data_IF_846573895612
#
_entry.id   IF_846573895612
#
_cell.length_a   1.000
_cell.length_b   1.000
_cell.length_c   1.000
_cell.angle_alpha   90.00
_cell.angle_beta   90.00
_cell.angle_gamma   90.00
#
_symmetry.space_group_name_H-M   'P 1'
#
loop_
_entity.id
_entity.type
_entity.pdbx_description
1 polymer ?
#
# COMPACT_ATOMS: atom_id res chain seq x y z
N UNK A 1 -7.47 -10.73 -8.74
CA UNK A 1 -8.68 -9.24 -9.85
C UNK A 1 -8.33 -8.76 -9.14
N UNK A 2 -8.67 -8.00 -8.38
CA UNK A 2 -9.16 -6.33 -7.66
C UNK A 2 -7.77 -5.89 -8.03
N UNK A 3 -6.69 -6.21 -7.16
CA UNK A 3 -5.52 -5.55 -7.40
C UNK A 3 -4.92 -5.12 -9.27
N UNK A 4 -4.92 -6.26 -9.70
CA UNK A 4 -5.11 -6.30 -11.39
C UNK A 4 -5.88 -4.92 -12.15
N UNK A 5 -6.97 -5.04 -11.60
CA UNK A 5 -7.87 -4.15 -12.15
C UNK A 5 -7.91 -2.52 -11.84
N UNK A 6 -6.94 -2.42 -10.42
CA UNK A 6 -6.87 -0.90 -10.52
C UNK A 6 -5.60 -0.70 -10.91
N UNK A 7 -4.63 -1.69 -11.07
CA UNK A 7 -3.42 -1.61 -11.94
C UNK A 7 -3.64 -0.75 -13.60
N UNK A 8 -4.48 -1.65 -13.85
CA UNK A 8 -5.09 -1.16 -15.45
C UNK A 8 -5.80 -0.06 -15.54
N UNK A 9 -6.07 0.26 -14.35
CA UNK A 9 -7.13 1.99 -14.43
C UNK A 9 -5.81 2.71 -14.11
N UNK A 10 -5.13 2.35 -13.26
CA UNK A 10 -4.37 3.81 -12.72
C UNK A 10 -3.05 3.91 -14.01
N UNK A 11 -3.03 2.58 -15.22
CA UNK A 11 -1.89 2.41 -15.77
C UNK A 11 -2.37 3.80 -16.96
N UNK A 12 -3.80 3.25 -17.10
CA UNK A 12 -4.73 4.26 -18.15
C UNK A 12 -4.58 5.47 -17.82
N UNK A 13 -4.33 6.47 -16.62
CA UNK A 13 -4.06 7.39 -16.27
C UNK A 13 -2.44 7.57 -15.92
N UNK A 14 -1.76 6.76 -16.51
CA UNK A 14 -0.17 6.55 -16.67
C UNK A 14 0.33 6.97 -15.13
N UNK A 15 -0.28 6.31 -14.02
CA UNK A 15 0.27 5.89 -13.08
C UNK A 15 0.37 4.46 -12.23
N UNK A 16 1.98 4.68 -12.22
CA UNK A 16 2.35 2.99 -12.00
C UNK A 16 1.69 2.80 -10.24
N UNK A 17 0.98 1.60 -10.24
CA UNK A 17 0.79 1.13 -9.04
C UNK A 17 1.93 0.23 -8.53
N UNK A 18 2.83 0.58 -7.59
CA UNK A 18 3.77 -0.23 -6.80
C UNK A 18 3.21 -0.95 -5.38
N UNK A 19 3.52 -2.41 -5.07
CA UNK A 19 3.36 -2.84 -3.77
C UNK A 19 5.04 -2.82 -3.32
N UNK A 20 4.63 -2.74 -1.97
CA UNK A 20 6.16 -2.61 -1.35
C UNK A 20 5.40 -3.74 -0.05
N UNK A 21 5.86 -4.75 0.20
CA UNK A 21 6.30 -5.40 1.54
C UNK A 21 7.49 -5.50 2.27
N UNK A 22 6.98 -5.85 4.22
CA UNK A 22 8.09 -5.87 4.81
C UNK A 22 8.90 -6.83 4.84
N UNK A 23 8.86 -8.07 3.88
CA UNK A 23 9.14 -9.41 3.68
C UNK A 23 10.16 -9.74 2.69
N UNK A 24 11.08 -11.12 2.45
CA UNK A 24 11.67 -10.94 1.79
C UNK A 24 11.29 -11.05 0.19
N UNK A 25 12.31 -10.61 -0.61
CA UNK A 25 12.18 -10.61 -2.59
C UNK A 25 11.66 -12.00 -2.94
N UNK A 26 11.95 -13.16 -2.44
CA UNK A 26 11.20 -14.70 -2.73
C UNK A 26 9.71 -14.41 -1.86
N UNK A 27 9.75 -13.77 -1.20
CA UNK A 27 8.03 -13.49 -0.36
C UNK A 27 7.21 -12.77 -1.48
N UNK A 28 7.66 -11.55 -1.94
CA UNK A 28 7.09 -10.61 -2.85
C UNK A 28 7.23 -11.44 -4.07
N UNK A 29 8.05 -12.12 -4.98
CA UNK A 29 8.38 -13.03 -6.03
C UNK A 29 7.02 -13.70 -5.78
N UNK A 30 6.57 -15.10 -4.63
CA UNK A 30 5.31 -15.57 -4.64
C UNK A 30 3.81 -15.04 -4.17
N UNK A 31 3.84 -13.92 -3.78
CA UNK A 31 2.70 -12.66 -3.39
C UNK A 31 2.38 -12.81 -4.96
N UNK A 32 4.04 -11.51 -6.28
CA UNK A 32 3.54 -11.66 -7.44
C UNK A 32 2.31 -12.74 -8.48
N UNK A 33 2.98 -13.53 -7.78
CA UNK A 33 2.36 -15.25 -8.44
C UNK A 33 1.14 -15.21 -8.14
N UNK A 34 0.87 -15.30 -6.63
CA UNK A 34 -0.69 -15.60 -6.01
C UNK A 34 -2.04 -14.47 -6.47
N UNK A 35 -1.21 -13.19 -6.47
CA UNK A 35 -1.71 -12.29 -7.39
C UNK A 35 -2.50 -11.92 -8.64
N UNK A 36 -1.49 -12.64 -9.70
CA UNK A 36 -1.63 -12.19 -11.03
C UNK A 36 -0.85 -10.74 -10.87
N UNK A 37 -0.04 -10.13 -10.09
CA UNK A 37 0.76 -9.12 -10.88
C UNK A 37 2.05 -9.13 -11.03
N UNK A 38 2.28 -8.14 -11.70
CA UNK A 38 3.44 -7.70 -12.83
C UNK A 38 4.97 -7.77 -11.56
N UNK A 39 5.70 -8.75 -11.04
CA UNK A 39 6.90 -9.00 -9.90
C UNK A 39 8.10 -7.55 -10.36
N UNK A 40 7.59 -7.14 -11.62
CA UNK A 40 8.80 -5.95 -11.66
C UNK A 40 7.79 -4.84 -10.61
N UNK A 41 7.00 -4.64 -10.26
CA UNK A 41 5.95 -3.47 -9.51
C UNK A 41 5.99 -4.26 -8.26
N UNK A 42 6.61 -5.66 -7.38
CA UNK A 42 6.72 -5.71 -6.15
C UNK A 42 8.21 -5.30 -5.79
N UNK A 43 8.85 -4.91 -4.48
CA UNK A 43 9.40 -4.13 -3.83
C UNK A 43 9.41 -4.85 -2.24
N UNK A 44 10.74 -5.19 -1.89
CA UNK A 44 10.99 -6.00 -0.25
C UNK A 44 11.69 -4.64 0.44
N UNK A 45 10.95 -4.42 1.54
CA UNK A 45 11.80 -3.59 2.60
C UNK A 45 11.93 -4.16 3.81
N UNK A 46 12.59 -5.25 3.49
CA UNK A 46 12.70 -5.68 4.98
C UNK A 46 13.42 -4.98 6.23
N UNK A 47 13.92 -4.32 6.18
CA UNK A 47 14.81 -3.15 7.29
C UNK A 47 13.65 -2.23 7.74
N UNK A 48 12.29 -1.83 7.02
CA UNK A 48 11.63 -1.38 7.12
C UNK A 48 11.56 0.19 7.32
N UNK A 49 12.63 1.06 6.82
CA UNK A 49 13.31 1.93 6.69
C UNK A 49 12.06 2.92 5.84
N UNK A 50 11.11 2.32 4.89
CA UNK A 50 10.60 2.99 4.08
C UNK A 50 9.33 3.82 5.25
N UNK A 51 9.07 2.03 6.00
CA UNK A 51 7.55 2.25 6.84
C UNK A 51 8.22 3.11 7.90
N UNK A 52 9.08 3.30 8.38
CA UNK A 52 9.43 4.15 9.35
C UNK A 52 9.23 5.72 8.73
N UNK A 53 10.01 5.62 7.76
CA UNK A 53 9.66 7.00 7.10
C UNK A 53 8.34 7.85 6.78
N UNK A 54 7.71 6.54 6.24
CA UNK A 54 5.93 7.02 5.89
C UNK A 54 5.35 7.32 7.54
N UNK A 55 6.11 7.13 8.62
CA UNK A 55 5.21 7.01 9.84
C UNK A 55 4.67 6.20 10.43
N UNK A 56 4.30 5.00 9.33
CA UNK A 56 3.19 3.87 9.38
C UNK A 56 3.59 3.40 10.89
N UNK A 57 2.44 2.78 11.25
CA UNK A 57 1.94 2.28 12.48
C UNK A 57 2.22 0.88 12.77
N UNK A 58 3.02 0.59 14.23
CA UNK A 58 3.77 -0.85 13.99
C UNK A 58 3.23 -1.30 15.39
N UNK A 59 2.83 -2.39 15.77
CA UNK A 59 2.42 -2.62 16.68
C UNK A 59 4.03 -3.73 17.13
N UNK A 60 3.49 -3.68 18.80
CA UNK A 60 4.56 -4.45 19.63
C UNK A 60 4.01 -6.13 19.46
N UNK A 61 2.58 -5.76 19.76
CA UNK A 61 2.11 -7.13 19.99
C UNK A 61 0.40 -6.83 18.96
N UNK A 62 -0.32 -8.11 18.99
CA UNK A 62 -1.54 -8.23 18.19
C UNK A 62 -2.67 -6.98 19.19
N UNK A 63 -2.27 -7.06 19.90
CA UNK A 63 -3.72 -5.89 20.97
C UNK A 63 -3.61 -4.75 20.67
N UNK A 64 -2.18 -4.53 20.11
CA UNK A 64 -2.11 -2.69 19.28
C UNK A 64 -2.46 -2.54 18.17
N UNK A 65 -2.65 -3.65 16.75
CA UNK A 65 -2.90 -3.57 15.80
C UNK A 65 -4.65 -4.18 15.66
N UNK A 66 -5.08 -4.70 16.76
CA UNK A 66 -6.40 -4.93 16.69
C UNK A 66 -7.43 -3.93 17.17
N UNK A 67 -8.69 -3.68 16.31
CA UNK A 67 -9.32 -2.79 16.69
C UNK A 67 -10.25 -3.56 18.33
N UNK A 68 -10.42 -2.54 18.87
CA UNK A 68 -11.39 -2.88 19.98
C UNK A 68 -12.96 -2.67 20.17
N UNK A 69 -13.39 -2.13 19.51
CA UNK A 69 -14.86 -1.81 18.65
C UNK A 69 -15.68 -3.21 17.94
N UNK A 70 -14.33 -3.85 17.17
CA UNK A 70 -14.93 -5.15 16.57
C UNK A 70 -15.09 -6.46 17.28
N UNK A 71 -14.66 -6.55 18.39
CA UNK A 71 -15.22 -7.92 19.30
C UNK A 71 -16.15 -8.33 19.35
N UNK A 72 -16.87 -7.95 18.27
CA UNK A 72 -18.06 -8.83 19.03
C UNK A 72 -18.66 -9.56 18.22
N UNK A 73 -17.85 -9.69 16.81
CA UNK A 73 -18.61 -11.03 15.70
C UNK A 73 -17.69 -12.10 15.73
N UNK A 74 -18.06 -12.91 16.41
CA UNK A 74 -17.76 -14.14 17.01
C UNK A 74 -16.72 -15.01 15.06
N UNK A 75 -15.81 -14.83 15.65
CA UNK A 75 -14.92 -15.96 14.76
C UNK A 75 -15.01 -17.50 15.71
N UNK A 76 -16.15 -18.64 15.11
CA UNK A 76 -16.29 -19.58 14.95
C UNK A 76 -15.34 -20.18 14.27
N UNK A 77 -13.98 -20.65 14.62
CA UNK A 77 -12.54 -21.02 14.07
C UNK A 77 -12.43 -22.65 14.49
N UNK A 78 -12.61 -23.45 13.62
CA UNK A 78 -12.11 -25.29 13.78
C UNK A 78 -10.62 -24.72 13.66
N UNK A 79 -9.79 -24.98 14.72
CA UNK A 79 -8.38 -24.87 15.49
C UNK A 79 -7.59 -26.22 14.70
N UNK A 80 -8.23 -26.91 14.17
CA UNK A 80 -7.33 -27.60 13.37
C UNK A 80 -6.15 -27.13 12.41
N UNK A 81 -7.06 -26.86 11.17
CA UNK A 81 -6.90 -26.79 9.41
C UNK A 81 -5.93 -25.93 9.58
N UNK A 82 -6.23 -24.28 10.46
CA UNK A 82 -5.47 -22.89 10.21
C UNK A 82 -4.37 -23.17 10.71
N UNK A 83 -3.84 -24.08 11.08
CA UNK A 83 -2.47 -24.41 12.22
C UNK A 83 -1.54 -24.95 11.24
N UNK A 84 -2.18 -25.81 10.34
CA UNK A 84 -1.40 -26.53 9.54
C UNK A 84 -1.14 -26.35 8.14
N UNK A 85 -2.22 -24.87 7.93
CA UNK A 85 -2.11 -23.81 6.83
C UNK A 85 -1.00 -23.29 6.88
N UNK A 86 -0.89 -22.64 8.53
CA UNK A 86 -0.18 -21.38 8.83
C UNK A 86 1.56 -22.17 8.60
N UNK A 87 1.39 -23.35 9.48
CA UNK A 87 2.88 -24.15 9.27
C UNK A 87 3.44 -24.28 7.72
N UNK A 88 2.33 -24.64 7.01
CA UNK A 88 2.90 -25.02 5.80
C UNK A 88 2.99 -23.90 4.89
N UNK A 89 2.46 -22.71 4.90
CA UNK A 89 2.96 -21.55 4.41
C UNK A 89 4.26 -20.64 4.98
N UNK A 90 4.10 -21.36 6.01
CA UNK A 90 5.29 -20.52 6.75
C UNK A 90 6.64 -21.20 6.65
N UNK A 91 6.51 -22.44 5.81
CA UNK A 91 7.56 -23.26 5.68
C UNK A 91 8.42 -22.88 4.07
N UNK A 92 6.83 -22.54 3.26
CA UNK A 92 7.17 -22.44 1.95
C UNK A 92 7.51 -20.80 1.51
N UNK A 93 6.95 -19.95 1.79
CA UNK A 93 6.70 -18.65 1.70
C UNK A 93 8.76 -17.74 2.80
N UNK A 94 9.20 -18.71 3.64
CA UNK A 94 10.16 -18.09 4.40
C UNK A 94 10.01 -16.99 5.25
N UNK A 95 10.88 -16.36 5.92
CA UNK A 95 10.77 -14.74 6.96
C UNK A 95 9.59 -14.22 6.01
N UNK A 96 8.56 -14.64 6.74
CA UNK A 96 7.68 -13.56 7.12
C UNK A 96 7.87 -12.06 7.57
N UNK A 97 7.30 -10.87 6.90
CA UNK A 97 7.77 -9.73 6.91
C UNK A 97 6.86 -9.57 8.43
N UNK A 98 7.16 -8.41 9.27
CA UNK A 98 6.54 -8.05 10.84
C UNK A 98 5.44 -7.78 10.60
N UNK A 99 4.51 -9.45 10.73
CA UNK A 99 2.76 -9.36 11.05
C UNK A 99 2.36 -8.03 11.97
N UNK A 100 2.84 -7.17 12.81
CA UNK A 100 2.68 -6.01 13.23
C UNK A 100 2.62 -5.04 12.46
N UNK A 101 3.40 -5.14 11.63
CA UNK A 101 3.23 -4.02 10.57
C UNK A 101 1.82 -3.41 9.83
N UNK A 102 1.75 -2.53 9.86
CA UNK A 102 0.30 -2.29 9.32
C UNK A 102 0.96 -1.62 8.02
N UNK A 103 -0.56 -1.56 7.07
CA UNK A 103 -0.49 -1.23 5.39
C UNK A 103 -0.27 0.29 5.42
N UNK A 104 -0.75 0.60 4.07
CA UNK A 104 -0.86 1.84 3.66
C UNK A 104 -1.18 2.40 2.15
N UNK A 105 -1.83 3.35 1.67
CA UNK A 105 -1.53 3.97 0.48
C UNK A 105 -1.06 4.99 0.30
N UNK A 106 -0.51 5.26 -0.84
CA UNK A 106 0.62 6.76 -0.77
C UNK A 106 0.09 6.67 -2.35
N UNK A 107 0.66 7.99 -2.77
CA UNK A 107 0.15 8.63 -4.26
C UNK A 107 1.04 9.91 -3.95
N UNK A 108 2.35 9.63 -4.91
CA UNK A 108 3.61 10.41 -4.58
C UNK A 108 3.77 11.08 -6.33
N UNK A 109 4.37 11.99 -6.45
CA UNK A 109 4.39 12.77 -7.81
C UNK A 109 5.79 12.35 -8.47
N UNK A 110 6.21 12.18 -9.51
CA UNK A 110 7.58 11.86 -9.99
C UNK A 110 9.07 12.63 -9.57
N UNK A 111 8.85 13.91 -8.32
CA UNK A 111 10.08 14.60 -7.82
C UNK A 111 9.92 14.17 -6.18
N UNK A 112 9.01 12.97 -6.06
CA UNK A 112 8.87 12.54 -4.48
C UNK A 112 7.93 13.19 -3.42
N UNK A 113 7.10 14.39 -4.25
CA UNK A 113 5.73 15.26 -3.42
C UNK A 113 4.96 14.06 -3.04
N UNK A 114 4.53 13.79 -1.45
CA UNK A 114 3.65 13.42 -1.40
C UNK A 114 2.03 13.90 -1.78
N UNK A 115 1.34 12.93 -2.48
CA UNK A 115 -0.10 14.21 -3.09
C UNK A 115 -1.41 13.52 -2.13
N UNK A 116 -0.93 12.15 -1.52
CA UNK A 116 -1.88 11.68 -1.20
C UNK A 116 -1.69 10.63 0.00
N UNK A 117 -2.25 10.96 1.17
CA UNK A 117 -1.79 9.85 2.50
C UNK A 117 -2.74 8.76 3.00
N UNK A 118 -2.77 7.73 3.11
CA UNK A 118 -3.54 6.85 3.69
C UNK A 118 -2.70 5.74 4.72
N UNK A 119 -3.23 5.93 5.96
CA UNK A 119 -2.31 4.85 6.81
C UNK A 119 -3.33 3.98 8.05
N UNK A 120 -3.30 2.06 7.64
CA UNK A 120 -4.44 1.72 8.03
C UNK A 120 -4.28 2.02 10.03
N UNK A 121 -5.09 2.12 10.54
CA UNK A 121 -5.44 2.40 11.93
C UNK A 121 -5.30 0.95 12.65
N UNK A 122 -5.60 0.35 12.12
CA UNK A 122 -5.27 -1.16 12.80
C UNK A 122 -5.56 -2.95 11.25
N UNK A 123 -5.75 -3.61 11.94
CA UNK A 123 -5.12 -4.86 10.75
C UNK A 123 -6.45 -5.01 9.72
N UNK A 124 -7.51 -4.55 10.41
CA UNK A 124 -8.71 -5.21 9.13
C UNK A 124 -8.94 -3.48 8.98
N UNK A 125 -8.39 -2.53 8.80
CA UNK A 125 -8.62 -1.19 8.28
C UNK A 125 -8.14 -1.08 6.88
N UNK A 126 -9.17 -1.60 5.96
CA UNK A 126 -9.50 -1.41 4.48
C UNK A 126 -9.43 -0.23 3.78
N UNK A 127 -8.52 -0.02 2.91
CA UNK A 127 -8.63 1.16 2.11
C UNK A 127 -9.38 0.64 0.70
N UNK A 128 -10.67 1.29 0.89
CA UNK A 128 -11.47 1.37 -0.65
C UNK A 128 -10.97 1.78 -1.84
N UNK A 129 -10.03 1.35 -3.03
CA UNK A 129 -9.13 1.69 -3.89
C UNK A 129 -9.79 1.84 -5.03
N UNK A 130 -11.18 1.13 -5.05
CA UNK A 130 -11.92 1.56 -6.23
C UNK A 130 -13.19 3.03 -6.15
N UNK A 131 -12.83 3.10 -5.32
CA UNK A 131 -13.62 4.03 -4.94
C UNK A 131 -12.39 5.48 -4.76
N UNK A 132 -11.34 5.24 -4.43
CA UNK A 132 -10.53 6.42 -4.20
C UNK A 132 -10.59 6.54 -5.61
N UNK A 133 -10.08 5.40 -6.43
CA UNK A 133 -9.38 6.03 -8.11
C UNK A 133 -10.54 6.36 -8.86
N UNK A 134 -11.58 6.20 -8.72
CA UNK A 134 -13.18 6.84 -9.28
C UNK A 134 -13.68 8.16 -8.97
N UNK A 135 -13.29 8.02 -7.66
CA UNK A 135 -13.94 9.54 -7.37
C UNK A 135 -12.96 10.63 -6.36
N UNK A 136 -12.16 10.41 -6.24
CA UNK A 136 -11.09 11.10 -5.49
C UNK A 136 -9.15 11.67 -6.19
N UNK A 137 -9.36 10.25 -7.11
CA UNK A 137 -7.97 10.21 -7.80
C UNK A 137 -7.87 11.64 -8.97
N UNK A 138 -9.17 11.61 -9.74
CA UNK A 138 -8.95 12.79 -10.34
C UNK A 138 -9.08 14.31 -10.30
N UNK A 139 -9.91 14.37 -8.93
CA UNK A 139 -9.61 15.77 -8.21
C UNK A 139 -8.39 16.33 -7.77
N UNK A 140 -7.07 15.24 -7.08
CA UNK A 140 -5.80 15.07 -6.76
C UNK A 140 -5.17 15.73 -7.82
N UNK A 141 -5.13 14.85 -9.35
CA UNK A 141 -4.71 15.13 -10.33
C UNK A 141 -4.96 16.40 -11.35
N UNK A 142 -5.99 16.73 -11.01
CA UNK A 142 -6.93 18.08 -11.11
C UNK A 142 -5.91 19.51 -11.10
N UNK A 143 -5.43 19.37 -9.44
CA UNK A 143 -5.44 20.32 -8.22
C UNK A 143 -3.78 19.97 -8.53
N UNK A 144 -2.97 19.05 -8.85
CA UNK A 144 -1.78 18.87 -8.91
C UNK A 144 -1.15 19.72 -10.60
N UNK A 145 -2.12 19.63 -11.34
CA UNK A 145 -1.46 19.95 -13.06
C UNK A 145 -1.95 21.68 -12.14
N UNK A 146 -2.82 22.07 -12.06
CA UNK A 146 -2.66 23.75 -11.87
C UNK A 146 -1.95 24.11 -11.22
N UNK A 147 -1.33 23.86 -9.80
CA UNK A 147 -0.20 23.99 -8.96
C UNK A 147 1.03 23.77 -9.97
N UNK A 148 1.46 23.05 -10.83
CA UNK A 148 2.60 22.94 -12.04
C UNK A 148 2.48 24.20 -12.69
N UNK A 149 0.95 24.10 -13.78
CA UNK A 149 1.07 25.50 -14.31
C UNK A 149 1.11 26.52 -13.64
N UNK A 150 0.99 27.37 -12.42
CA UNK A 150 1.18 28.34 -11.84
C UNK A 150 2.69 28.74 -11.28
N UNK A 151 3.26 27.53 -10.97
CA UNK A 151 4.60 27.60 -11.08
C UNK A 151 5.36 27.71 -12.36
N UNK A 152 5.09 27.35 -13.61
CA UNK A 152 5.98 27.47 -14.34
C UNK A 152 5.68 28.49 -15.46
N UNK A 153 4.42 29.56 -14.59
CA UNK A 153 4.22 30.51 -15.22
C UNK A 153 5.02 31.89 -14.69
N UNK A 154 5.08 31.65 -13.56
CA UNK A 154 5.84 32.78 -12.44
C UNK A 154 7.36 32.25 -12.88
N UNK A 155 7.70 31.04 -13.28
CA UNK A 155 9.71 30.95 -13.42
C UNK A 155 9.37 31.88 -14.85
N UNK A 156 8.62 32.05 -15.76
CA UNK A 156 8.93 32.41 -17.08
C UNK A 156 9.06 34.24 -16.87
N UNK A 157 8.23 34.65 -15.81
CA UNK A 157 7.96 35.82 -15.58
C UNK A 157 9.11 36.07 -14.94
N UNK A 158 9.92 35.46 -14.05
CA UNK A 158 10.90 36.16 -13.59
C UNK A 158 12.10 36.10 -14.45
N UNK A 159 12.52 35.33 -15.10
CA UNK A 159 13.50 35.45 -16.41
C UNK A 159 13.14 36.52 -17.10
N UNK A 160 12.16 37.34 -17.68
CA UNK A 160 12.18 38.85 -18.40
C UNK A 160 12.16 39.67 -17.63
N UNK A 161 12.47 39.85 -16.65
CA UNK A 161 13.36 40.79 -15.60
C UNK A 161 14.58 40.60 -15.28
#
# INVERSE_FOLDING_TARGET
>A
MILQNNMENLKKLGIPLIVIGSGSGKGGKLFASDASYPPEYVYANPDRKLYKGLKMREGKNIKDITNKEKKKRKQKRSTCCGLLYYFWNRLIRGEQGNIYQLGGTFLVDKNGKLLFEYRASFANDEFEHSEFIQNYLPEIIQKYKNEQNENDKNCKINQLQ
#
